data_IF_702614808778
#
_entry.id   IF_702614808778
#
_cell.length_a   1.000
_cell.length_b   1.000
_cell.length_c   1.000
_cell.angle_alpha   90.00
_cell.angle_beta   90.00
_cell.angle_gamma   90.00
#
_symmetry.space_group_name_H-M   'P 1'
#
loop_
_entity.id
_entity.type
_entity.pdbx_description
1 polymer ?
#
# COMPACT_ATOMS: atom_id res chain seq x y z
N UNK A 1 12.72 7.58 -6.16
CA UNK A 1 13.15 6.66 -5.08
C UNK A 1 14.80 6.15 -5.10
N UNK A 2 15.38 6.19 -3.70
CA UNK A 2 16.59 6.01 -3.68
C UNK A 2 16.92 4.43 -3.17
N UNK A 3 15.58 3.41 -3.03
CA UNK A 3 15.23 2.25 -3.14
C UNK A 3 14.52 1.68 -3.86
N UNK A 4 14.44 0.94 -4.84
CA UNK A 4 13.52 0.11 -5.55
C UNK A 4 13.24 1.45 -6.82
N UNK A 5 14.44 2.13 -7.72
CA UNK A 5 13.65 2.85 -8.53
C UNK A 5 13.06 2.02 -9.77
N UNK A 6 12.06 2.22 -10.61
CA UNK A 6 11.70 2.49 -11.45
C UNK A 6 10.29 1.65 -11.57
N UNK A 7 9.98 0.97 -10.04
CA UNK A 7 8.80 -0.17 -9.78
C UNK A 7 7.45 -0.05 -9.57
N UNK A 8 6.80 -0.44 -10.30
CA UNK A 8 5.22 -0.42 -10.51
C UNK A 8 4.71 -0.76 -8.89
N UNK A 9 4.11 -0.03 -7.70
CA UNK A 9 3.58 -0.70 -7.10
C UNK A 9 1.93 -0.19 -6.57
N UNK A 10 1.67 -0.52 -5.31
CA UNK A 10 0.55 -0.28 -4.62
C UNK A 10 0.83 1.43 -4.47
N UNK A 11 -0.22 2.01 -4.29
CA UNK A 11 -0.69 3.47 -3.71
C UNK A 11 0.99 4.10 -3.23
N UNK A 12 1.16 3.78 -1.61
CA UNK A 12 1.85 4.43 -1.03
C UNK A 12 2.24 3.34 -0.25
N UNK A 13 3.96 3.49 0.31
CA UNK A 13 4.08 2.69 1.21
C UNK A 13 5.36 3.47 2.22
N UNK A 14 5.64 3.48 3.59
CA UNK A 14 6.34 3.89 4.30
C UNK A 14 6.43 3.94 5.91
N UNK A 15 6.91 4.48 6.56
CA UNK A 15 6.68 4.08 8.15
C UNK A 15 6.49 5.19 9.05
N UNK A 16 5.71 5.14 9.80
CA UNK A 16 5.37 5.81 10.84
C UNK A 16 6.84 6.83 11.78
N UNK A 17 6.18 8.40 11.89
CA UNK A 17 7.09 8.58 12.66
C UNK A 17 6.91 8.17 14.31
N UNK A 18 8.01 8.83 14.72
CA UNK A 18 8.33 8.04 16.54
C UNK A 18 6.76 8.89 16.94
N UNK A 19 5.72 7.81 17.50
CA UNK A 19 4.34 8.48 18.03
C UNK A 19 3.62 8.71 17.39
N UNK A 20 3.78 8.68 15.95
CA UNK A 20 2.70 8.61 14.85
C UNK A 20 1.36 7.90 14.57
N UNK A 21 0.07 8.33 14.71
CA UNK A 21 -0.79 7.21 14.44
C UNK A 21 -0.54 6.69 13.16
N UNK A 22 -0.39 5.41 12.83
CA UNK A 22 -1.02 4.24 11.46
C UNK A 22 -1.26 4.90 9.96
N UNK A 23 -2.73 5.40 10.76
CA UNK A 23 -3.76 6.51 10.09
C UNK A 23 -2.98 7.52 9.19
N UNK A 24 -2.28 8.60 10.21
CA UNK A 24 -2.18 9.60 9.61
C UNK A 24 -0.65 9.72 8.73
N UNK A 25 0.24 8.48 9.09
CA UNK A 25 1.54 8.38 8.60
C UNK A 25 1.29 7.94 6.80
N UNK A 26 -0.13 7.25 6.55
CA UNK A 26 -0.94 6.99 5.38
C UNK A 26 -1.57 8.30 4.67
N UNK A 27 -1.79 8.83 5.54
CA UNK A 27 -2.55 10.44 5.33
C UNK A 27 -1.63 11.07 4.80
N UNK A 28 -0.56 11.41 5.27
CA UNK A 28 0.63 12.28 5.13
C UNK A 28 1.13 11.68 4.07
N UNK A 29 1.98 9.94 3.90
CA UNK A 29 2.27 9.78 2.78
C UNK A 29 2.05 10.24 1.19
N UNK A 30 0.36 9.24 1.44
CA UNK A 30 -0.04 9.58 0.51
C UNK A 30 -0.44 11.13 -0.34
N UNK A 31 -0.60 11.90 0.56
CA UNK A 31 -0.75 13.72 0.08
C UNK A 31 0.68 13.96 -0.55
N UNK A 32 1.89 13.21 -0.05
CA UNK A 32 3.21 13.91 -0.50
C UNK A 32 3.70 13.69 -1.18
N UNK A 33 2.99 12.03 -1.75
CA UNK A 33 3.66 11.04 -2.91
C UNK A 33 3.26 11.37 -4.12
N UNK A 34 1.22 11.71 -4.01
CA UNK A 34 0.80 11.56 -4.94
C UNK A 34 -0.64 12.81 -4.89
N UNK A 35 -0.18 13.95 -4.15
CA UNK A 35 -0.94 14.94 -3.69
C UNK A 35 -2.75 14.88 -3.83
N UNK A 36 -3.10 13.09 -3.19
CA UNK A 36 -3.94 12.81 -2.75
C UNK A 36 -5.14 13.67 -1.37
N UNK A 37 -6.02 13.38 -0.76
CA UNK A 37 -6.39 13.03 -0.11
C UNK A 37 -7.27 12.06 0.27
N UNK A 38 -6.74 11.18 1.21
CA UNK A 38 -7.22 9.66 1.30
C UNK A 38 -8.16 9.89 2.96
N UNK A 39 -8.95 9.05 2.91
CA UNK A 39 -9.60 8.97 4.18
C UNK A 39 -10.71 7.34 4.41
N UNK A 40 -11.04 7.15 5.56
CA UNK A 40 -12.20 5.78 5.76
C UNK A 40 -11.02 4.86 5.52
N UNK A 41 -10.03 4.98 6.08
CA UNK A 41 -9.08 4.01 6.47
C UNK A 41 -9.35 2.64 7.38
N UNK A 42 -9.03 1.63 6.31
CA UNK A 42 -9.33 0.32 7.14
C UNK A 42 -8.41 -0.48 7.22
N UNK A 43 -8.26 -1.09 8.58
CA UNK A 43 -6.66 -2.19 8.86
C UNK A 43 -7.46 -3.33 7.96
N UNK A 44 -6.89 -4.08 7.13
CA UNK A 44 -7.08 -4.92 6.14
C UNK A 44 -6.22 -6.03 6.44
N UNK A 45 -4.84 -6.16 6.38
CA UNK A 45 -3.87 -6.94 6.47
C UNK A 45 -3.01 -6.39 7.90
N UNK A 46 -3.07 -7.17 9.45
CA UNK A 46 -2.85 -6.45 10.61
C UNK A 46 -1.19 -6.84 10.68
N UNK A 47 -0.66 -8.06 9.85
CA UNK A 47 0.26 -8.96 10.58
C UNK A 47 0.90 -8.80 9.24
N UNK A 48 0.84 -8.49 8.38
CA UNK A 48 1.81 -8.57 6.76
C UNK A 48 2.78 -8.17 7.16
N UNK A 49 3.89 -9.08 6.18
CA UNK A 49 5.11 -8.98 6.95
C UNK A 49 5.62 -9.12 4.97
N UNK A 50 7.17 -8.70 4.37
CA UNK A 50 7.64 -9.76 3.65
C UNK A 50 8.96 -9.21 3.77
N UNK A 51 10.00 -10.23 3.30
CA UNK A 51 11.72 -9.79 3.08
C UNK A 51 11.25 -9.97 1.42
N UNK A 52 12.30 -8.29 0.95
CA UNK A 52 12.59 -8.05 -0.57
C UNK A 52 14.00 -8.06 -0.49
N UNK A 53 14.60 -8.57 -1.60
CA UNK A 53 15.97 -7.86 -2.35
C UNK A 53 15.88 -7.62 -3.39
N UNK A 54 17.08 -6.39 -4.15
CA UNK A 54 17.12 -6.13 -5.16
C UNK A 54 18.45 -5.20 -4.58
N UNK A 55 19.41 -5.54 -5.95
CA UNK A 55 20.41 -4.96 -6.37
C UNK A 55 21.69 -5.12 -4.84
N UNK A 56 21.04 -6.00 -3.97
CA UNK A 56 22.04 -5.93 -2.74
C UNK A 56 21.47 -5.47 -1.40
N UNK A 57 20.66 -4.49 -1.68
CA UNK A 57 19.63 -3.66 -0.49
C UNK A 57 18.19 -4.81 -0.49
N UNK A 58 18.17 -5.00 0.95
CA UNK A 58 17.46 -6.04 1.32
C UNK A 58 16.17 -5.12 2.43
N UNK A 59 15.04 -5.45 2.35
CA UNK A 59 14.29 -4.79 3.16
C UNK A 59 13.56 -6.20 4.08
N UNK A 60 13.29 -5.89 5.25
CA UNK A 60 13.07 -7.20 6.22
C UNK A 60 11.83 -6.23 6.88
N UNK A 61 10.29 -6.16 6.71
CA UNK A 61 9.51 -5.29 7.29
C UNK A 61 8.85 -6.21 7.98
N UNK A 62 7.99 -5.54 9.09
CA UNK A 62 6.29 -5.52 9.67
C UNK A 62 5.50 -4.73 8.81
N UNK A 63 4.94 -4.79 8.03
CA UNK A 63 3.99 -3.82 6.92
C UNK A 63 2.31 -4.13 7.44
N UNK A 64 1.96 -3.58 8.39
CA UNK A 64 0.41 -3.47 7.94
C UNK A 64 -0.40 -2.79 6.90
N UNK A 65 -1.37 -3.35 6.52
CA UNK A 65 -1.86 -2.79 5.05
C UNK A 65 -3.22 -2.26 5.38
N UNK A 66 -3.34 -1.15 5.13
CA UNK A 66 -4.46 -0.13 5.40
C UNK A 66 -5.19 0.14 4.11
N UNK A 67 -6.28 0.12 3.83
CA UNK A 67 -7.15 0.40 2.35
C UNK A 67 -8.01 1.45 2.75
N UNK A 68 -7.92 2.52 1.92
CA UNK A 68 -8.99 4.31 1.75
C UNK A 68 -9.18 4.48 0.74
N UNK A 69 -10.71 5.14 0.87
CA UNK A 69 -11.12 6.06 -0.22
C UNK A 69 -10.07 7.21 -0.62
N UNK A 70 -10.76 7.76 -1.56
CA UNK A 70 -10.11 9.62 -2.34
C UNK A 70 -11.40 9.32 -2.57
N UNK A 71 -11.44 11.12 -1.93
CA UNK A 71 -13.25 11.66 -2.46
C UNK A 71 -13.18 11.79 -4.24
N UNK A 72 -14.26 11.55 -4.61
CA UNK A 72 -14.29 11.76 -6.03
C UNK A 72 -14.50 10.79 -6.95
N UNK A 73 -14.41 10.96 -8.05
CA UNK A 73 -14.40 9.58 -9.20
C UNK A 73 -13.42 9.92 -9.84
N UNK A 74 -12.49 8.78 -9.09
CA UNK A 74 -10.48 8.67 -9.91
C UNK A 74 -10.04 10.06 -10.23
N UNK A 75 -10.25 11.14 -9.19
CA UNK A 75 -9.24 12.28 -9.07
C UNK A 75 -8.04 12.10 -9.75
N UNK A 76 -6.81 12.89 -10.47
CA UNK A 76 -6.31 13.01 -10.80
C UNK A 76 -5.10 13.61 -10.08
N UNK A 77 -4.00 12.18 -9.86
CA UNK A 77 -3.15 12.31 -9.05
C UNK A 77 -2.21 13.47 -9.35
N UNK A 78 -1.02 14.26 -8.36
CA UNK A 78 -0.38 14.89 -8.48
C UNK A 78 0.74 14.52 -7.86
N UNK A 79 1.81 13.48 -8.99
CA UNK A 79 3.14 13.11 -7.90
C UNK A 79 4.36 14.06 -7.86
N UNK A 80 4.75 13.57 -6.72
CA UNK A 80 6.12 14.62 -6.31
C UNK A 80 6.97 13.87 -7.37
N UNK A 81 7.56 14.34 -8.18
CA UNK A 81 8.50 13.66 -9.24
C UNK A 81 9.83 13.49 -8.59
N UNK A 82 10.32 13.58 -7.69
CA UNK A 82 11.54 13.03 -6.44
C UNK A 82 11.05 11.39 -6.51
N UNK A 83 10.06 11.24 -5.86
CA UNK A 83 9.12 10.05 -5.52
C UNK A 83 8.35 9.12 -6.19
N UNK A 84 7.79 9.42 -7.32
CA UNK A 84 6.88 9.13 -7.94
C UNK A 84 6.78 9.56 -9.74
N UNK A 85 7.19 8.57 -10.74
CA UNK A 85 7.52 8.96 -11.97
C UNK A 85 6.13 9.15 -12.70
N UNK A 86 5.05 7.82 -12.04
CA UNK A 86 4.18 7.74 -12.46
C UNK A 86 2.36 7.42 -11.72
N UNK A 87 2.08 7.52 -12.02
CA UNK A 87 0.32 6.93 -11.05
C UNK A 87 -0.99 6.73 -12.33
N UNK A 88 -1.76 5.86 -11.87
CA UNK A 88 -2.66 5.29 -12.60
C UNK A 88 -3.38 4.85 -12.12
N UNK A 89 -4.61 4.57 -11.99
CA UNK A 89 -6.19 4.20 -11.87
C UNK A 89 -6.45 3.08 -12.11
N UNK A 90 -6.90 2.11 -11.63
CA UNK A 90 -7.16 0.49 -12.44
C UNK A 90 -8.32 0.43 -11.79
N UNK A 91 -8.67 -0.59 -12.07
CA UNK A 91 -10.13 -1.57 -11.23
C UNK A 91 -8.93 -2.94 -10.42
N UNK A 92 -9.56 -2.50 -9.24
CA UNK A 92 -8.93 -3.95 -8.19
C UNK A 92 -8.83 -5.12 -9.47
N UNK A 93 -9.66 -5.84 -9.74
CA UNK A 93 -9.97 -6.96 -9.88
C UNK A 93 -9.02 -7.21 -11.29
N UNK A 94 -8.81 -6.43 -12.10
CA UNK A 94 -8.06 -6.05 -12.97
C UNK A 94 -6.38 -6.34 -12.95
N UNK A 95 -6.31 -5.09 -11.73
CA UNK A 95 -4.77 -5.12 -11.32
C UNK A 95 -4.29 -6.39 -10.52
N UNK A 96 -5.52 -7.00 -9.54
CA UNK A 96 -4.97 -8.15 -8.99
C UNK A 96 -4.96 -9.32 -9.87
N UNK A 97 -5.68 -9.77 -10.83
CA UNK A 97 -5.52 -10.51 -11.76
C UNK A 97 -4.44 -10.54 -12.79
N UNK A 98 -3.67 -9.58 -12.92
CA UNK A 98 -2.67 -8.98 -13.56
C UNK A 98 -1.19 -9.61 -12.94
N UNK A 99 -1.40 -8.72 -11.70
CA UNK A 99 -0.40 -9.40 -10.51
C UNK A 99 -0.53 -10.51 -10.52
N UNK A 100 -1.94 -11.65 -10.18
CA UNK A 100 -1.16 -13.03 -9.72
C UNK A 100 -0.87 -14.08 -11.36
N UNK A 101 -0.88 -13.41 -12.20
CA UNK A 101 -0.97 -13.98 -13.28
C UNK A 101 0.30 -13.27 -14.37
N UNK A 102 1.12 -12.84 -13.55
CA UNK A 102 2.36 -11.96 -13.61
C UNK A 102 2.18 -11.60 -15.02
N UNK A 103 1.76 -10.70 -15.48
CA UNK A 103 1.57 -10.02 -16.62
C UNK A 103 1.98 -8.65 -16.15
N UNK A 104 1.55 -7.55 -14.51
CA UNK A 104 2.08 -6.70 -14.35
C UNK A 104 3.06 -7.15 -13.65
N UNK A 105 4.25 -6.47 -14.00
CA UNK A 105 5.32 -6.45 -12.94
C UNK A 105 5.39 -5.46 -12.02
N UNK A 106 5.42 -5.78 -10.47
CA UNK A 106 5.26 -4.88 -9.55
C UNK A 106 6.46 -5.38 -8.37
N UNK A 107 6.71 -4.35 -7.38
CA UNK A 107 6.96 -4.75 -6.36
C UNK A 107 6.84 -6.13 -5.88
N UNK A 108 8.02 -6.35 -4.75
CA UNK A 108 7.89 -7.90 -4.18
C UNK A 108 6.26 -7.67 -3.05
N UNK A 109 6.47 -6.42 -2.32
CA UNK A 109 5.53 -6.78 -1.21
C UNK A 109 4.20 -6.38 -1.66
N UNK A 110 4.33 -5.35 -2.92
CA UNK A 110 2.71 -5.51 -3.53
C UNK A 110 2.24 -6.60 -3.98
N UNK A 111 3.11 -7.65 -4.77
CA UNK A 111 2.76 -9.10 -5.25
C UNK A 111 2.15 -9.78 -3.90
N UNK A 112 2.88 -9.68 -2.80
CA UNK A 112 2.58 -10.45 -1.93
C UNK A 112 1.16 -10.04 -0.83
N UNK A 113 1.29 -8.63 -0.82
CA UNK A 113 -0.01 -8.11 -0.72
C UNK A 113 -1.05 -8.57 -1.72
N UNK A 114 -1.08 -8.35 -2.87
CA UNK A 114 -2.30 -8.92 -3.73
C UNK A 114 -2.63 -10.39 -3.52
N UNK A 115 -1.79 -10.96 -3.05
CA UNK A 115 -2.27 -12.49 -3.06
C UNK A 115 -2.79 -12.77 -1.45
N UNK A 116 -2.53 -11.82 -0.40
CA UNK A 116 -3.21 -12.22 0.73
C UNK A 116 -4.86 -11.31 0.50
N UNK A 117 -4.32 -10.20 -0.16
CA UNK A 117 -5.78 -9.06 -0.50
C UNK A 117 -6.71 -10.18 -1.15
N UNK A 118 -6.43 -11.01 -2.07
CA UNK A 118 -7.43 -11.73 -2.97
C UNK A 118 -8.22 -12.61 -1.92
N UNK A 119 -7.51 -13.27 -1.44
CA UNK A 119 -7.68 -14.12 -0.42
C UNK A 119 -9.49 -13.38 0.50
N UNK A 120 -9.71 -12.61 0.53
CA UNK A 120 -10.35 -11.73 0.95
C UNK A 120 -11.48 -11.75 0.07
N UNK A 121 -11.27 -11.21 -1.06
CA UNK A 121 -12.60 -11.67 -2.02
C UNK A 121 -12.05 -10.51 -3.42
N UNK A 122 -13.42 -10.39 -4.03
CA UNK A 122 -13.29 -9.85 -4.99
C UNK A 122 -13.12 -8.38 -5.26
N UNK A 123 -14.21 -7.74 -4.25
CA UNK A 123 -14.36 -6.75 -3.51
C UNK A 123 -13.55 -5.58 -2.33
N UNK A 124 -12.56 -4.88 -2.55
CA UNK A 124 -12.22 -3.89 -1.68
C UNK A 124 -12.94 -3.99 -0.35
N UNK A 125 -14.08 -3.02 -0.75
CA UNK A 125 -15.12 -2.46 -0.30
C UNK A 125 -15.74 -3.56 1.15
N UNK A 126 -15.90 -4.77 0.59
CA UNK A 126 -16.15 -5.93 1.24
C UNK A 126 -15.71 -7.04 2.06
N UNK A 127 -13.91 -6.18 2.14
CA UNK A 127 -13.42 -6.90 2.58
C UNK A 127 -13.47 -6.54 4.88
N UNK A 128 -13.24 -7.32 5.21
CA UNK A 128 -13.38 -7.49 6.72
C UNK A 128 -12.43 -7.11 7.45
N UNK A 129 -12.75 -5.41 8.46
CA UNK A 129 -12.07 -4.88 9.10
C UNK A 129 -11.31 -5.83 9.87
N UNK A 130 -10.14 -5.89 10.46
CA UNK A 130 -9.26 -6.54 10.83
C UNK A 130 -9.30 -5.79 12.39
N UNK A 131 -9.08 -6.77 13.56
CA UNK A 131 -8.87 -5.88 14.69
C UNK A 131 -7.55 -5.05 15.10
N UNK A 132 -7.45 -3.87 15.42
CA UNK A 132 -6.40 -3.51 16.16
C UNK A 132 -5.24 -3.93 17.17
N UNK A 133 -6.02 -4.81 17.76
CA UNK A 133 -5.40 -5.45 19.07
C UNK A 133 -4.13 -6.25 17.75
N UNK A 134 -4.61 -7.01 17.24
CA UNK A 134 -3.74 -8.42 16.16
C UNK A 134 -2.41 -7.15 15.17
N UNK A 135 -2.44 -5.71 15.36
CA UNK A 135 -0.89 -4.74 15.57
C UNK A 135 0.43 -5.55 15.92
N UNK A 136 1.41 -5.26 15.16
CA UNK A 136 2.79 -5.49 16.25
C UNK A 136 2.38 -4.46 17.57
N UNK A 137 3.27 -4.68 18.15
CA UNK A 137 2.93 -3.86 19.81
C UNK A 137 3.88 -2.52 19.43
N UNK A 138 4.55 -2.60 18.82
CA UNK A 138 5.14 -0.99 18.37
C UNK A 138 4.34 -0.10 17.65
N UNK A 139 3.27 -0.92 16.78
CA UNK A 139 2.42 0.16 16.42
C UNK A 139 0.83 0.15 16.77
N UNK A 140 1.08 -0.27 18.27
CA UNK A 140 -0.27 0.09 19.33
C UNK A 140 -0.20 1.02 20.22
N UNK A 141 -0.55 2.47 19.49
CA UNK A 141 -0.67 3.79 20.30
C UNK A 141 -1.76 4.41 20.03
#
# INVERSE_FOLDING_TARGET
KATFPGVWTNSACGHPAPGEPLAGAVCRRVADELGLAVGDLRLVLPRFSYRAEQDGVVELELCPVLVGRVAGTAPEPRPDPAEVEAAEWLPWEEFAADVLAGRRRVSTWCREQVVELDALGPSPDQWPDADPADLPAALRH
#
